data_IF_183689878211
#
_entry.id   IF_183689878211
#
_cell.length_a   1.000
_cell.length_b   1.000
_cell.length_c   1.000
_cell.angle_alpha   90.00
_cell.angle_beta   90.00
_cell.angle_gamma   90.00
#
_symmetry.space_group_name_H-M   'P 1'
#
loop_
_entity.id
_entity.type
_entity.pdbx_description
1 polymer ?
#
# COMPACT_ATOMS: atom_id res chain seq x y z
N UNK A 1 -30.35 -11.66 -13.98
CA UNK A 1 -29.69 -13.20 -13.25
C UNK A 1 -28.38 -13.37 -13.60
N UNK A 2 -27.59 -13.39 -12.89
CA UNK A 2 -26.74 -14.46 -13.02
C UNK A 2 -25.34 -13.94 -13.64
N UNK A 3 -24.64 -12.83 -12.62
CA UNK A 3 -22.97 -13.27 -11.96
C UNK A 3 -22.77 -12.05 -11.18
N UNK A 4 -21.74 -13.06 -10.53
CA UNK A 4 -21.56 -11.94 -8.65
C UNK A 4 -21.48 -12.58 -7.40
N UNK A 5 -21.69 -13.86 -7.44
CA UNK A 5 -21.42 -14.60 -6.09
C UNK A 5 -20.26 -14.69 -5.56
N UNK A 6 -19.14 -14.35 -5.98
CA UNK A 6 -17.94 -15.13 -5.56
C UNK A 6 -17.35 -13.28 -4.93
N UNK A 7 -17.93 -12.64 -5.21
CA UNK A 7 -16.72 -10.79 -4.39
C UNK A 7 -18.01 -10.15 -3.43
N UNK A 8 -19.45 -10.35 -3.62
CA UNK A 8 -20.31 -9.85 -2.92
C UNK A 8 -20.13 -10.18 -1.16
N UNK A 9 -19.47 -11.53 -0.74
CA UNK A 9 -18.99 -11.86 0.01
C UNK A 9 -17.46 -11.40 0.75
N UNK A 10 -16.77 -11.04 0.23
CA UNK A 10 -15.40 -10.41 0.35
C UNK A 10 -15.33 -8.78 1.07
N UNK A 11 -16.52 -7.95 0.56
CA UNK A 11 -16.26 -6.89 1.28
C UNK A 11 -17.60 -6.67 2.56
N UNK A 12 -17.22 -6.13 3.52
CA UNK A 12 -18.58 -5.41 4.49
C UNK A 12 -19.32 -4.65 3.26
N UNK A 13 -20.51 -4.05 3.85
CA UNK A 13 -22.06 -3.62 3.41
C UNK A 13 -21.32 -2.22 3.40
N UNK A 14 -20.97 -1.83 4.31
CA UNK A 14 -20.49 -0.34 4.47
C UNK A 14 -19.27 0.05 4.21
N UNK A 15 -18.33 -0.99 3.53
CA UNK A 15 -16.98 -0.74 2.62
C UNK A 15 -17.49 -0.68 1.50
N UNK A 16 -18.37 -1.51 1.64
CA UNK A 16 -18.92 -1.70 0.02
C UNK A 16 -19.65 -0.37 -0.78
N UNK A 17 -20.36 0.54 -0.31
CA UNK A 17 -21.15 1.27 0.22
C UNK A 17 -20.37 2.93 -0.28
N UNK A 18 -19.49 2.46 0.47
CA UNK A 18 -18.49 3.67 0.63
C UNK A 18 -17.66 4.03 -0.96
N UNK A 19 -17.22 2.65 -2.01
CA UNK A 19 -16.80 2.54 -2.64
C UNK A 19 -17.62 2.39 -3.70
N UNK A 20 -18.77 2.03 -3.38
CA UNK A 20 -20.00 1.90 -4.74
C UNK A 20 -19.72 3.04 -6.16
N UNK A 21 -19.11 3.91 -5.46
CA UNK A 21 -19.26 5.32 -6.99
C UNK A 21 -17.72 4.67 -7.92
N UNK A 22 -16.76 4.23 -7.45
CA UNK A 22 -15.39 3.45 -8.24
C UNK A 22 -15.37 2.09 -8.40
N UNK A 23 -16.67 1.48 -7.84
CA UNK A 23 -16.85 -0.15 -7.69
C UNK A 23 -16.79 -0.14 -6.37
N UNK A 24 -18.22 -1.73 -6.10
CA UNK A 24 -17.95 -2.11 -4.65
C UNK A 24 -16.88 -2.70 -4.41
N UNK A 25 -16.37 -3.42 -5.12
CA UNK A 25 -15.18 -4.08 -4.62
C UNK A 25 -13.78 -4.06 -5.07
N UNK A 26 -13.57 -2.62 -5.46
CA UNK A 26 -11.96 -1.91 -5.76
C UNK A 26 -11.63 -1.73 -4.13
N UNK A 27 -11.83 -1.58 -3.21
CA UNK A 27 -11.60 -1.57 -1.98
C UNK A 27 -10.64 -2.55 -1.24
N UNK A 28 -11.45 -3.94 -1.63
CA UNK A 28 -10.95 -5.00 -1.23
C UNK A 28 -9.46 -5.64 -2.23
N UNK A 29 -9.90 -4.79 -3.80
CA UNK A 29 -8.83 -5.92 -4.46
C UNK A 29 -7.23 -4.47 -4.36
N UNK A 30 -7.70 -3.17 -4.58
CA UNK A 30 -6.31 -2.38 -3.85
C UNK A 30 -5.85 -3.00 -2.79
N UNK A 31 -6.64 -3.15 -2.07
CA UNK A 31 -5.90 -3.95 -0.69
C UNK A 31 -5.26 -4.90 -0.66
N UNK A 32 -5.76 -5.78 -1.05
CA UNK A 32 -4.88 -7.39 -1.93
C UNK A 32 -3.59 -7.53 -2.78
N UNK A 33 -3.77 -6.08 -3.84
CA UNK A 33 -2.70 -5.92 -4.46
C UNK A 33 -1.76 -5.16 -3.75
N UNK A 34 -1.86 -4.26 -3.40
CA UNK A 34 -1.29 -3.39 -1.99
C UNK A 34 -0.60 -4.17 -0.99
N UNK A 35 -1.38 -5.30 -0.62
CA UNK A 35 -0.84 -6.39 0.25
C UNK A 35 0.64 -7.33 -0.07
N UNK A 36 -0.13 -7.73 -1.21
CA UNK A 36 0.50 -8.63 -1.92
C UNK A 36 2.04 -8.03 -2.60
N UNK A 37 2.30 -6.49 -3.05
CA UNK A 37 2.95 -5.87 -3.44
C UNK A 37 4.10 -5.77 -2.48
N UNK A 38 3.04 -5.33 -1.16
CA UNK A 38 4.25 -5.14 -0.17
C UNK A 38 4.92 -6.42 1.00
N UNK A 39 4.35 -7.73 0.57
CA UNK A 39 5.18 -8.91 1.04
C UNK A 39 6.43 -8.96 -0.13
N UNK A 40 6.08 -9.00 -1.64
CA UNK A 40 7.36 -9.31 -2.25
C UNK A 40 8.31 -8.30 -1.77
N UNK A 41 8.20 -7.16 -1.47
CA UNK A 41 9.17 -5.90 -0.99
C UNK A 41 9.87 -6.22 0.17
N UNK A 42 8.62 -7.03 1.01
CA UNK A 42 9.60 -7.42 2.16
C UNK A 42 10.25 -8.87 2.19
N UNK A 43 9.88 -9.56 1.27
CA UNK A 43 10.89 -10.67 1.19
C UNK A 43 11.87 -10.26 0.65
N UNK A 44 11.76 -9.59 -0.42
CA UNK A 44 13.40 -9.20 -1.23
C UNK A 44 13.98 -8.54 -0.39
N UNK A 45 13.29 -7.46 0.41
CA UNK A 45 14.33 -7.15 1.35
C UNK A 45 15.36 -8.16 2.44
N UNK A 46 14.41 -8.83 3.00
CA UNK A 46 15.02 -10.27 4.27
C UNK A 46 16.20 -10.78 3.44
N UNK A 47 15.58 -11.34 2.11
CA UNK A 47 16.89 -12.28 1.22
C UNK A 47 17.93 -11.25 1.26
N UNK A 48 17.65 -10.00 0.76
CA UNK A 48 19.22 -9.07 0.42
C UNK A 48 19.90 -8.47 1.46
N UNK A 49 19.03 -8.35 3.22
CA UNK A 49 19.36 -8.14 4.48
C UNK A 49 20.61 -9.32 4.95
N UNK A 50 19.64 -10.17 4.45
CA UNK A 50 20.14 -12.05 5.09
C UNK A 50 21.81 -12.27 4.25
N UNK A 51 21.76 -11.93 2.89
CA UNK A 51 22.73 -12.25 1.88
C UNK A 51 23.89 -11.74 1.51
N UNK A 52 23.81 -9.73 1.40
CA UNK A 52 24.51 -8.98 0.51
C UNK A 52 24.23 -7.83 1.78
N UNK A 53 23.69 -7.28 2.32
CA UNK A 53 23.69 -6.37 2.90
C UNK A 53 24.55 -6.41 4.33
N UNK A 54 24.67 -7.23 4.78
CA UNK A 54 25.60 -7.83 5.70
C UNK A 54 26.95 -8.38 5.47
N UNK A 55 27.13 -8.68 4.42
CA UNK A 55 28.47 -9.14 4.24
C UNK A 55 29.69 -8.43 4.60
N UNK A 56 30.72 -8.74 4.97
CA UNK A 56 32.00 -8.30 5.56
C UNK A 56 32.57 -7.11 5.24
N UNK A 57 32.29 -6.75 4.05
CA UNK A 57 32.87 -5.30 3.20
C UNK A 57 31.43 -4.39 3.07
N UNK A 58 30.46 -4.65 3.74
CA UNK A 58 29.56 -3.60 4.20
C UNK A 58 30.87 -2.52 5.09
N UNK A 59 30.56 -1.18 4.29
CA UNK A 59 31.11 0.11 5.00
C UNK A 59 30.49 0.33 5.90
N UNK A 60 29.10 0.28 5.99
CA UNK A 60 27.94 0.87 7.30
C UNK A 60 27.97 -0.14 8.44
N UNK A 61 28.58 -1.00 8.32
CA UNK A 61 28.35 -2.31 9.94
C UNK A 61 27.09 -3.23 10.46
N UNK A 62 27.62 -3.78 11.01
CA UNK A 62 26.62 -5.09 11.09
C UNK A 62 24.89 -4.09 11.25
N UNK A 63 23.92 -4.84 10.59
CA UNK A 63 22.55 -4.05 10.86
C UNK A 63 21.90 -2.96 10.00
N UNK A 64 22.83 -2.82 9.63
CA UNK A 64 22.39 -1.15 9.15
C UNK A 64 21.59 -1.36 7.47
N UNK A 65 21.63 -2.28 7.15
CA UNK A 65 20.28 -2.64 6.53
C UNK A 65 18.61 -3.03 6.45
N UNK A 66 18.99 -3.67 7.94
CA UNK A 66 17.90 -3.65 8.94
C UNK A 66 17.20 -2.50 9.06
N UNK A 67 17.67 -1.38 9.54
CA UNK A 67 17.47 -0.90 10.10
C UNK A 67 16.77 0.71 8.62
N UNK A 68 17.80 0.40 7.90
CA UNK A 68 17.37 1.50 6.76
C UNK A 68 16.38 0.97 5.91
N UNK A 69 16.17 -0.55 5.74
CA UNK A 69 15.48 -1.35 4.54
C UNK A 69 13.86 -1.71 5.13
N UNK A 70 13.96 -2.14 6.23
CA UNK A 70 12.50 -2.46 7.03
C UNK A 70 11.23 -2.16 7.57
N UNK A 71 11.59 -0.35 7.49
CA UNK A 71 10.84 -0.01 8.50
C UNK A 71 9.55 0.37 7.50
N UNK A 72 9.68 1.12 6.71
CA UNK A 72 8.33 1.16 5.37
C UNK A 72 7.72 -0.04 4.97
N UNK A 73 8.66 -0.82 4.66
CA UNK A 73 8.08 -2.03 3.99
C UNK A 73 7.46 -3.02 5.02
N UNK A 74 7.90 -2.91 6.12
CA UNK A 74 7.03 -3.56 7.31
C UNK A 74 5.37 -3.14 7.94
N UNK A 75 5.94 -1.65 7.97
CA UNK A 75 4.70 -0.90 7.79
C UNK A 75 3.50 -0.96 6.86
N UNK A 76 3.85 -1.25 5.54
CA UNK A 76 3.12 -1.06 4.81
C UNK A 76 2.29 -2.60 4.37
N UNK A 77 3.01 -3.46 4.93
CA UNK A 77 2.79 -4.96 4.75
C UNK A 77 1.74 -5.10 6.14
N UNK A 78 1.68 -4.73 7.65
CA UNK A 78 1.01 -4.32 8.66
C UNK A 78 -0.01 -3.80 8.65
N UNK A 79 -0.17 -2.40 7.84
CA UNK A 79 -0.86 -1.41 7.11
C UNK A 79 -1.91 -2.06 6.17
N UNK A 80 -1.41 -2.21 5.02
CA UNK A 80 -2.23 -3.53 4.38
C UNK A 80 -3.53 -4.56 4.67
N UNK A 81 -2.85 -5.27 6.19
CA UNK A 81 -3.27 -6.19 6.15
C UNK A 81 -4.59 -5.20 7.20
N UNK A 82 -4.57 -4.39 7.93
CA UNK A 82 -5.40 -3.86 8.33
C UNK A 82 -6.39 -3.53 7.85
N UNK A 83 -6.12 -2.96 6.72
CA UNK A 83 -6.68 -2.41 5.40
C UNK A 83 -7.75 -3.55 4.66
N UNK A 84 -7.47 -4.89 4.69
CA UNK A 84 -7.90 -6.12 4.18
C UNK A 84 -8.99 -6.64 5.22
N UNK A 85 -8.62 -6.12 6.90
CA UNK A 85 -9.54 -6.73 7.95
C UNK A 85 -10.48 -5.53 7.47
N UNK A 86 -10.21 -4.54 7.76
CA UNK A 86 -11.16 -3.37 7.70
C UNK A 86 -12.62 -3.45 6.52
N UNK A 87 -11.87 -3.48 5.32
CA UNK A 87 -12.74 -4.02 4.05
C UNK A 87 -13.78 -5.21 4.34
N UNK A 88 -13.35 -6.33 5.01
CA UNK A 88 -13.94 -7.13 5.45
C UNK A 88 -14.61 -7.45 6.24
N UNK A 89 -14.49 -6.82 7.43
CA UNK A 89 -15.32 -7.09 8.76
C UNK A 89 -15.93 -5.73 9.43
N UNK A 90 -15.48 -4.49 9.09
CA UNK A 90 -15.83 -3.13 9.46
C UNK A 90 -15.97 -2.16 8.33
N UNK A 91 -15.61 -0.92 8.00
CA UNK A 91 -15.25 0.09 8.09
C UNK A 91 -14.02 0.60 6.92
N UNK A 92 -13.72 0.74 5.63
CA UNK A 92 -12.69 1.05 5.20
C UNK A 92 -12.81 2.39 4.63
N UNK A 93 -12.55 3.63 5.42
CA UNK A 93 -13.40 4.95 5.21
C UNK A 93 -12.32 5.48 4.04
N UNK A 94 -12.71 5.70 2.61
CA UNK A 94 -11.86 6.12 1.78
C UNK A 94 -11.06 7.52 2.15
N UNK A 95 -11.30 8.66 3.29
CA UNK A 95 -10.67 9.60 3.47
C UNK A 95 -9.16 8.82 4.48
N UNK A 96 -9.50 7.57 5.41
CA UNK A 96 -8.57 6.89 5.91
C UNK A 96 -7.51 6.62 5.05
N UNK A 97 -7.72 6.18 3.78
CA UNK A 97 -7.12 4.91 2.61
C UNK A 97 -6.21 6.62 2.47
N UNK A 98 -6.98 8.03 2.57
CA UNK A 98 -5.87 9.13 1.53
C UNK A 98 -5.00 9.35 2.60
N UNK A 99 -5.56 9.59 4.16
CA UNK A 99 -4.84 10.15 5.08
C UNK A 99 -3.48 8.92 5.16
N UNK A 100 -3.63 8.36 5.33
CA UNK A 100 -2.82 6.70 5.69
C UNK A 100 -1.53 6.21 4.36
N UNK A 101 -2.26 6.91 2.80
CA UNK A 101 -1.25 6.46 1.87
C UNK A 101 -0.73 7.91 1.41
N UNK A 102 -1.14 8.69 1.91
CA UNK A 102 -0.22 10.00 1.62
C UNK A 102 1.00 10.20 2.92
N UNK A 103 1.01 9.13 3.75
CA UNK A 103 2.00 9.26 4.51
C UNK A 103 2.91 8.32 4.29
N UNK A 104 2.32 7.03 3.75
CA UNK A 104 3.05 5.86 3.36
C UNK A 104 3.86 5.84 2.24
N UNK A 105 3.38 6.46 1.03
CA UNK A 105 3.74 6.60 -0.23
C UNK A 105 5.11 7.32 -0.27
N UNK A 106 5.45 8.51 0.65
CA UNK A 106 6.88 9.46 0.90
C UNK A 106 7.64 8.88 1.72
N UNK A 107 6.99 8.02 2.63
CA UNK A 107 8.14 7.17 3.50
C UNK A 107 8.54 6.36 2.40
N UNK A 108 8.22 5.54 1.90
CA UNK A 108 8.32 4.22 1.00
C UNK A 108 9.60 4.41 -0.08
N UNK A 109 9.04 6.32 -0.34
CA UNK A 109 10.06 6.68 -1.77
C UNK A 109 11.36 7.41 -1.16
N UNK A 110 11.24 7.46 0.31
CA UNK A 110 12.40 8.62 1.16
C UNK A 110 13.32 7.12 1.55
N UNK A 111 12.78 5.82 2.04
CA UNK A 111 13.46 4.88 1.93
C UNK A 111 13.86 3.84 0.93
N UNK A 112 13.38 3.82 -0.52
CA UNK A 112 13.72 3.65 -1.26
C UNK A 112 15.45 4.72 -1.86
N UNK A 113 15.06 5.81 -1.64
CA UNK A 113 16.27 6.49 -2.17
C UNK A 113 17.33 6.61 -1.37
N UNK A 114 17.52 6.33 0.32
CA UNK A 114 18.28 6.48 1.43
C UNK A 114 18.75 4.57 1.05
N UNK A 115 18.06 4.01 0.65
CA UNK A 115 18.94 2.41 0.12
C UNK A 115 19.32 2.32 -0.88
N UNK A 116 19.32 3.65 -2.44
CA UNK A 116 19.95 3.46 -3.28
C UNK A 116 21.17 4.45 -2.81
N UNK A 117 21.31 5.20 -2.05
CA UNK A 117 22.03 6.43 -1.78
C UNK A 117 23.28 5.83 -0.86
N UNK A 118 22.77 4.44 0.13
CA UNK A 118 23.71 3.98 1.47
C UNK A 118 24.27 2.63 0.51
N UNK A 119 24.23 1.92 -0.72
CA UNK A 119 24.37 0.67 -1.36
C UNK A 119 25.07 0.64 -2.90
N UNK A 120 26.06 0.11 -2.85
CA UNK A 120 26.91 0.61 -4.20
C UNK A 120 26.31 0.02 -5.28
N UNK A 121 25.78 0.54 -6.51
CA UNK A 121 25.19 0.20 -7.98
C UNK A 121 25.39 -1.63 -8.21
N UNK A 122 26.94 -1.36 -8.04
CA UNK A 122 27.53 -2.76 -8.96
C UNK A 122 27.32 -3.72 -7.70
N UNK A 123 26.49 -3.54 -6.65
CA UNK A 123 25.85 -5.11 -5.81
C UNK A 123 24.28 -5.20 -6.01
N UNK A 124 24.03 -6.27 -5.54
CA UNK A 124 22.63 -6.25 -5.48
C UNK A 124 21.83 -5.71 -4.57
N UNK A 125 22.54 -4.98 -3.34
CA UNK A 125 21.86 -4.42 -2.18
C UNK A 125 21.37 -3.05 -2.34
N UNK A 126 21.49 -2.78 -3.53
CA UNK A 126 20.56 -1.71 -3.53
C UNK A 126 18.75 -2.12 -4.29
N UNK A 127 18.57 -3.31 -4.75
CA UNK A 127 18.15 -3.85 -5.17
C UNK A 127 16.22 -3.57 -4.14
N UNK A 128 16.16 -3.62 -2.89
CA UNK A 128 14.85 -3.57 -2.20
C UNK A 128 14.63 -2.18 -2.84
N UNK A 129 15.18 -1.15 -3.10
CA UNK A 129 14.43 -0.25 -3.25
C UNK A 129 13.73 -0.02 -4.34
N UNK A 130 13.87 -0.78 -5.47
CA UNK A 130 12.97 -0.71 -7.21
C UNK A 130 11.81 -1.19 -5.87
N UNK A 131 11.41 -2.20 -5.43
CA UNK A 131 10.53 -3.23 -4.73
C UNK A 131 9.75 -2.21 -3.76
N UNK A 132 10.38 -1.29 -2.99
CA UNK A 132 9.47 -0.05 -2.02
C UNK A 132 9.50 0.68 -3.04
N UNK A 133 9.65 0.99 -4.21
CA UNK A 133 9.17 2.10 -5.49
C UNK A 133 7.76 1.59 -5.64
N UNK A 134 7.53 0.21 -6.20
CA UNK A 134 6.57 -0.54 -6.70
C UNK A 134 5.50 -0.42 -5.67
N UNK A 135 5.87 -0.45 -4.37
CA UNK A 135 5.07 -0.37 -2.95
C UNK A 135 4.64 1.24 -2.90
N UNK A 136 5.20 2.25 -3.28
CA UNK A 136 4.68 3.26 -2.94
C UNK A 136 3.54 3.50 -4.29
N UNK A 137 4.16 3.33 -5.62
CA UNK A 137 3.08 3.28 -6.86
C UNK A 137 1.74 2.68 -6.48
N UNK A 138 1.67 1.42 -5.75
CA UNK A 138 0.42 0.41 -5.44
C UNK A 138 -0.39 1.31 -4.59
N UNK A 139 0.13 2.08 -3.14
CA UNK A 139 0.11 3.08 -2.38
C UNK A 139 -0.43 4.13 -2.79
N UNK A 140 0.34 4.95 -3.96
CA UNK A 140 -0.54 5.98 -4.70
C UNK A 140 -1.89 5.28 -5.36
N UNK A 141 -1.74 4.60 -6.23
CA UNK A 141 -2.86 4.26 -6.94
C UNK A 141 -4.37 3.68 -6.16
N UNK A 142 -3.97 3.37 -4.87
CA UNK A 142 -4.98 3.43 -4.03
C UNK A 142 -5.29 4.37 -3.15
N UNK A 143 -4.52 5.50 -3.14
CA UNK A 143 -4.99 6.60 -2.75
C UNK A 143 -5.78 7.62 -3.87
N UNK A 144 -5.38 7.45 -5.10
CA UNK A 144 -6.25 7.75 -6.15
C UNK A 144 -6.99 7.38 -6.10
N UNK A 145 -7.39 5.86 -6.32
CA UNK A 145 -9.16 5.77 -6.01
C UNK A 145 -9.85 6.05 -4.81
N UNK A 146 -9.61 5.93 -3.62
CA UNK A 146 -9.93 6.41 -2.57
C UNK A 146 -10.11 8.12 -2.68
N UNK A 147 -9.48 9.05 -3.51
CA UNK A 147 -9.76 10.73 -3.63
C UNK A 147 -11.02 10.59 -4.67
N UNK A 148 -11.28 9.58 -5.65
CA UNK A 148 -12.45 9.28 -6.73
C UNK A 148 -13.53 9.07 -5.77
N UNK A 149 -13.46 7.50 -5.09
CA UNK A 149 -14.60 7.56 -4.66
C UNK A 149 -15.10 8.67 -3.31
N UNK A 150 -14.21 9.44 -2.72
CA UNK A 150 -14.96 10.43 -1.82
C UNK A 150 -15.27 11.31 -2.41
N UNK A 151 -15.08 12.19 -3.75
CA UNK A 151 -15.09 13.23 -4.48
C UNK A 151 -16.54 13.01 -5.22
N UNK A 152 -16.75 11.66 -5.79
CA UNK A 152 -18.13 11.49 -6.09
C UNK A 152 -19.19 11.24 -5.33
N UNK A 153 -19.08 10.87 -4.12
CA UNK A 153 -19.86 10.97 -3.14
C UNK A 153 -20.90 11.64 -2.50
N UNK A 154 -19.61 12.97 -2.80
CA UNK A 154 -20.05 14.08 -2.55
C UNK A 154 -21.30 14.77 -3.71
N UNK A 155 -20.52 14.51 -4.84
CA UNK A 155 -21.06 15.26 -5.40
C UNK A 155 -23.24 15.09 -6.26
N UNK A 156 -23.27 14.22 -5.68
CA UNK A 156 -24.50 13.21 -5.89
C UNK A 156 -25.44 13.73 -4.67
N UNK A 157 -24.99 13.87 -3.34
CA UNK A 157 -25.25 14.64 -2.17
C UNK A 157 -25.92 16.61 -2.59
N UNK A 158 -24.97 16.68 -3.04
CA UNK A 158 -25.34 18.32 -3.13
C UNK A 158 -26.31 18.98 -4.58
N UNK A 159 -26.42 17.55 -5.57
CA UNK A 159 -27.16 17.96 -6.48
C UNK A 159 -28.82 17.28 -6.25
N UNK A 160 -28.90 16.79 -5.04
CA UNK A 160 -30.24 16.64 -4.21
C UNK A 160 -30.89 17.94 -3.46
N UNK A 161 -29.28 17.99 -3.00
CA UNK A 161 -30.11 19.45 -2.17
C UNK A 161 -30.47 20.52 -2.82
N UNK A 162 -29.78 20.92 -4.13
CA UNK A 162 -30.02 21.88 -4.89
C UNK A 162 -31.70 21.43 -5.87
N UNK A 163 -32.36 20.49 -5.78
CA UNK A 163 -33.60 19.73 -6.56
C UNK A 163 -34.81 19.95 -5.15
N UNK A 164 -34.34 20.37 -4.09
CA UNK A 164 -35.64 20.15 -3.04
C UNK A 164 -35.91 21.38 -2.79
#
# INVERSE_FOLDING_TARGET
MGSGWCCDACTSSRTAYAWQPVGSHKAILLALSFHITSIIALVVTVVINVTSANAPDNDYGPGTGWIIMMPGVGVAVLWSSICILLCRFSYLSPVLVIASHAIIAPGLVAEGILTILFYEWHTIAWLPAVFMFLVAISSSVFAGYAVRAHRKRKVPQNKILETA
#
